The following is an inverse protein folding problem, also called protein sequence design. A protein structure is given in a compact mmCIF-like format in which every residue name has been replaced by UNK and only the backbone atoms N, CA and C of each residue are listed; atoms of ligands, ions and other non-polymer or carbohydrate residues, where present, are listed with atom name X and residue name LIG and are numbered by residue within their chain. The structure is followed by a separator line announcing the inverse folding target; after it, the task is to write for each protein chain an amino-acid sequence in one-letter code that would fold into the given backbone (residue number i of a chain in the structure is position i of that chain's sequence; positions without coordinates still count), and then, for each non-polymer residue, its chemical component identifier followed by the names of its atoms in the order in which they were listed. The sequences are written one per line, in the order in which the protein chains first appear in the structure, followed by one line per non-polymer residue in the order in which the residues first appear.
data_IF_759801697584
#
_entry.id   IF_759801697584
#
_cell.length_a   1.000
_cell.length_b   1.000
_cell.length_c   1.000
_cell.angle_alpha   90.00
_cell.angle_beta   90.00
_cell.angle_gamma   90.00
#
_symmetry.space_group_name_H-M   'P 1'
#
loop_
_entity.id
_entity.type
_entity.pdbx_description
1 polymer ?
#
# COMPACT_ATOMS: atom_id res chain seq x y z
N UNK A 1 -6.02 -5.44 0.11
CA UNK A 1 -7.18 -5.03 -0.22
C UNK A 1 -7.58 -4.39 1.31
N UNK A 2 -8.14 -5.21 1.77
CA UNK A 2 -8.89 -5.05 3.42
C UNK A 2 -7.89 -4.23 4.38
N UNK A 3 -6.92 -4.65 4.08
CA UNK A 3 -6.35 -3.91 5.29
C UNK A 3 -5.82 -2.67 5.07
N UNK A 4 -5.96 -1.76 3.80
CA UNK A 4 -5.78 -0.66 3.05
C UNK A 4 -7.19 0.00 3.63
N UNK A 5 -8.42 -0.62 3.15
CA UNK A 5 -9.66 -0.23 4.21
C UNK A 5 -10.10 -0.24 5.43
N UNK A 6 -9.28 -0.65 6.25
CA UNK A 6 -9.20 -1.19 7.96
C UNK A 6 -8.59 -0.14 8.44
N UNK A 7 -7.17 0.13 7.54
CA UNK A 7 -5.71 1.72 8.11
C UNK A 7 -6.90 2.83 7.77
N UNK A 8 -7.48 3.02 6.13
CA UNK A 8 -8.41 4.52 5.98
C UNK A 8 -9.04 4.32 7.34
N UNK A 9 -10.07 3.98 7.51
CA UNK A 9 -10.89 3.90 8.63
C UNK A 9 -10.29 4.49 10.10
N UNK A 10 -9.07 3.88 10.58
CA UNK A 10 -8.58 4.83 11.90
C UNK A 10 -8.10 5.45 11.46
N UNK A 11 -7.08 6.13 10.68
CA UNK A 11 -6.58 6.90 10.01
C UNK A 11 -7.83 8.20 10.34
N UNK A 12 -8.99 7.72 9.40
CA UNK A 12 -10.11 8.77 9.68
C UNK A 12 -10.80 9.13 10.94
N UNK A 13 -10.81 8.29 11.83
CA UNK A 13 -10.71 8.51 13.26
C UNK A 13 -10.06 9.77 13.71
N UNK A 14 -8.43 10.07 13.02
CA UNK A 14 -7.53 10.52 13.52
C UNK A 14 -7.99 12.24 12.72
N UNK A 15 -8.90 12.34 11.76
CA UNK A 15 -8.58 13.07 11.01
C UNK A 15 -7.95 13.53 9.49
N UNK A 16 -7.04 12.32 9.66
CA UNK A 16 -6.20 11.97 8.57
C UNK A 16 -6.61 11.45 7.30
N UNK A 17 -6.72 11.98 6.09
CA UNK A 17 -7.07 11.29 5.00
C UNK A 17 -5.40 10.61 3.97
N UNK A 18 -5.65 9.88 3.55
CA UNK A 18 -5.43 8.72 2.87
C UNK A 18 -5.48 8.11 1.40
N UNK A 19 -4.53 8.12 0.66
CA UNK A 19 -5.31 7.62 -0.61
C UNK A 19 -4.14 6.57 -0.96
N UNK A 20 -3.81 5.85 -1.76
CA UNK A 20 -3.39 4.33 -1.70
C UNK A 20 -3.22 4.57 -3.84
N UNK A 21 -2.17 4.17 -3.86
CA UNK A 21 -1.53 3.97 -5.59
C UNK A 21 -1.21 2.47 -5.80
N UNK A 22 -1.21 1.68 -6.12
CA UNK A 22 -0.45 0.72 -6.67
C UNK A 22 0.72 0.59 -7.62
N UNK A 23 1.51 -0.16 -7.69
CA UNK A 23 2.69 -0.08 -8.59
C UNK A 23 3.51 -1.44 -8.67
N UNK A 24 3.36 -2.15 -10.01
CA UNK A 24 4.47 -3.06 -10.38
C UNK A 24 5.48 -2.55 -9.73
N UNK A 25 6.22 -3.70 -9.00
CA UNK A 25 7.97 -3.61 -8.83
C UNK A 25 8.23 -5.26 -9.05
N UNK A 26 9.45 -5.17 -9.57
CA UNK A 26 10.58 -6.52 -9.34
C UNK A 26 11.16 -6.27 -8.13
N UNK A 27 10.78 -7.73 -7.55
CA UNK A 27 11.90 -8.11 -6.20
C UNK A 27 12.72 -9.03 -6.71
N UNK A 28 13.81 -9.11 -6.50
CA UNK A 28 14.94 -10.00 -6.00
C UNK A 28 14.67 -10.75 -4.67
N UNK A 29 14.31 -12.22 -5.14
CA UNK A 29 13.99 -13.13 -3.77
C UNK A 29 15.19 -14.47 -3.93
N UNK A 30 16.07 -14.74 -3.59
CA UNK A 30 17.59 -15.25 -3.51
C UNK A 30 17.60 -15.94 -5.47
N UNK A 31 17.95 -14.57 -5.52
CA UNK A 31 18.20 -14.84 -7.45
C UNK A 31 16.75 -15.12 -8.51
N UNK A 32 15.71 -15.08 -7.95
CA UNK A 32 14.74 -15.25 -8.49
C UNK A 32 14.09 -14.03 -8.63
N UNK A 33 14.33 -13.10 -9.42
CA UNK A 33 12.65 -12.32 -10.11
C UNK A 33 11.66 -12.36 -9.99
N UNK A 34 11.07 -11.28 -8.78
CA UNK A 34 9.18 -11.56 -8.54
C UNK A 34 8.68 -10.33 -8.95
N UNK A 35 7.52 -10.28 -10.01
CA UNK A 35 6.54 -8.81 -9.95
C UNK A 35 5.87 -9.25 -8.41
N UNK A 36 5.81 -8.09 -8.34
CA UNK A 36 4.72 -7.71 -6.99
C UNK A 36 3.75 -6.76 -7.14
N UNK A 37 2.89 -6.38 -6.45
CA UNK A 37 2.17 -5.04 -6.34
C UNK A 37 2.23 -4.19 -5.27
N UNK A 38 3.87 -3.34 -4.96
CA UNK A 38 3.76 -1.87 -4.01
C UNK A 38 2.67 -1.39 -4.02
N UNK A 39 2.14 -1.55 -2.67
CA UNK A 39 1.10 0.06 -2.74
C UNK A 39 1.38 0.84 -1.60
N UNK A 40 1.92 1.53 -2.20
CA UNK A 40 2.13 3.59 -1.50
C UNK A 40 1.06 4.27 -1.20
N UNK A 41 1.51 4.27 0.32
CA UNK A 41 0.20 5.48 0.78
C UNK A 41 0.35 6.52 1.25
N UNK A 42 -0.06 7.81 1.08
CA UNK A 42 0.03 9.28 1.12
C UNK A 42 -0.86 9.88 1.56
N UNK A 43 -0.25 10.52 2.65
CA UNK A 43 -1.88 11.69 3.21
C UNK A 43 -2.34 12.86 1.93
N UNK A 44 -3.88 13.10 2.07
CA UNK A 44 -4.49 13.95 1.39
C UNK A 44 -4.84 15.22 1.87
#
# INVERSE_FOLDING_TARGET
MKAMVLARRYLQEDGIDVIFYPEFVDLDFDGRLVTAIKIIVEQR
#
